data_IF_621815743027
#
_entry.id   IF_621815743027
#
_cell.length_a   1.000
_cell.length_b   1.000
_cell.length_c   1.000
_cell.angle_alpha   90.00
_cell.angle_beta   90.00
_cell.angle_gamma   90.00
#
_symmetry.space_group_name_H-M   'P 1'
#
loop_
_entity.id
_entity.type
_entity.pdbx_description
1 polymer ?
#
# COMPACT_ATOMS: atom_id res chain seq x y z
N UNK A 1 1.48 -10.66 -8.96
CA UNK A 1 2.71 -10.68 -9.10
C UNK A 1 3.56 -10.85 -8.23
N UNK A 2 2.95 -10.69 -6.81
CA UNK A 2 3.77 -11.07 -5.61
C UNK A 2 2.65 -12.08 -4.41
N UNK A 3 1.72 -11.60 -5.27
CA UNK A 3 0.54 -11.88 -4.28
C UNK A 3 0.66 -13.31 -3.69
N UNK A 4 1.02 -14.82 -4.18
CA UNK A 4 1.95 -15.71 -3.45
C UNK A 4 2.97 -16.02 -2.50
N UNK A 5 3.36 -14.47 -2.59
CA UNK A 5 4.70 -14.79 -1.86
C UNK A 5 4.41 -13.35 -0.20
N UNK A 6 3.48 -12.67 -0.57
CA UNK A 6 2.78 -11.67 0.60
C UNK A 6 1.74 -12.27 1.35
N UNK A 7 2.14 -12.04 2.85
CA UNK A 7 1.31 -12.38 3.68
C UNK A 7 0.96 -10.86 5.08
N UNK A 8 0.12 -11.06 5.92
CA UNK A 8 0.34 -9.80 6.71
C UNK A 8 0.53 -10.43 8.32
N UNK A 9 1.60 -10.03 8.57
CA UNK A 9 2.17 -10.43 10.04
C UNK A 9 0.91 -9.59 11.36
N UNK A 10 0.99 -10.14 12.26
CA UNK A 10 0.33 -9.82 13.60
C UNK A 10 -0.35 -8.36 13.84
N UNK A 11 0.54 -7.46 13.12
CA UNK A 11 0.68 -5.73 12.90
C UNK A 11 -0.03 -5.29 11.68
N UNK A 12 -0.78 -6.18 10.80
CA UNK A 12 -1.34 -6.30 9.38
C UNK A 12 -0.32 -5.45 8.30
N UNK A 13 0.95 -5.45 8.95
CA UNK A 13 1.91 -5.00 8.10
C UNK A 13 2.61 -6.47 6.90
N UNK A 14 2.80 -5.69 5.66
CA UNK A 14 2.74 -7.23 4.62
C UNK A 14 4.54 -7.19 4.45
N UNK A 15 4.30 -8.70 4.97
CA UNK A 15 5.81 -9.24 5.04
C UNK A 15 5.82 -10.85 4.19
N UNK A 16 6.83 -11.05 3.42
CA UNK A 16 7.47 -12.25 2.52
C UNK A 16 6.73 -13.61 3.77
N UNK A 17 5.93 -14.08 3.13
CA UNK A 17 5.89 -16.22 2.98
C UNK A 17 6.63 -16.41 2.88
N UNK A 18 7.91 -16.08 2.46
CA UNK A 18 9.67 -17.10 2.16
C UNK A 18 10.04 -15.54 1.22
N UNK A 19 10.55 -15.59 2.50
CA UNK A 19 12.15 -14.16 2.11
C UNK A 19 12.94 -14.34 0.98
N UNK A 20 13.08 -15.68 0.50
CA UNK A 20 14.12 -16.07 -0.36
C UNK A 20 13.22 -16.13 -1.94
N UNK A 21 12.36 -17.01 -1.92
CA UNK A 21 11.31 -16.91 -3.52
C UNK A 21 10.99 -15.60 -3.22
N UNK A 22 10.83 -14.21 -2.33
CA UNK A 22 10.82 -12.84 -2.95
C UNK A 22 11.74 -12.29 -3.27
N UNK A 23 12.92 -12.82 -2.36
CA UNK A 23 14.04 -11.88 -2.81
C UNK A 23 14.65 -12.59 -4.93
N UNK A 24 13.89 -13.72 -5.17
CA UNK A 24 14.77 -14.06 -5.98
C UNK A 24 13.73 -13.40 -7.36
N UNK A 25 12.48 -13.15 -6.60
CA UNK A 25 11.58 -12.90 -7.75
C UNK A 25 11.26 -11.42 -7.53
N UNK A 26 11.58 -10.88 -6.68
CA UNK A 26 12.44 -9.41 -6.92
C UNK A 26 13.16 -9.00 -7.87
N UNK A 27 14.44 -9.98 -8.00
CA UNK A 27 15.45 -10.07 -8.87
C UNK A 27 15.31 -9.98 -9.94
N UNK A 28 14.14 -11.05 -10.62
CA UNK A 28 13.43 -11.33 -11.65
C UNK A 28 12.95 -10.36 -12.18
N UNK A 29 12.22 -9.20 -11.28
CA UNK A 29 11.27 -8.56 -12.22
C UNK A 29 12.36 -6.75 -12.53
N UNK A 30 13.64 -6.77 -11.90
CA UNK A 30 14.60 -6.06 -11.73
C UNK A 30 15.15 -6.12 -13.40
N UNK A 31 15.44 -7.45 -13.48
CA UNK A 31 16.11 -7.84 -15.14
C UNK A 31 15.30 -7.19 -15.71
N UNK A 32 14.15 -7.46 -16.07
CA UNK A 32 12.81 -8.04 -16.35
C UNK A 32 12.64 -6.11 -16.61
N UNK A 33 12.53 -5.28 -16.07
CA UNK A 33 12.97 -3.68 -15.48
C UNK A 33 13.89 -3.24 -16.74
N UNK A 34 15.35 -3.67 -16.24
CA UNK A 34 16.06 -3.09 -16.93
C UNK A 34 16.63 -4.00 -18.64
N UNK A 35 15.44 -4.62 -18.91
CA UNK A 35 15.78 -5.01 -20.67
C UNK A 35 14.81 -4.66 -21.27
N UNK A 36 13.88 -3.85 -20.24
CA UNK A 36 12.46 -2.94 -21.06
C UNK A 36 13.44 -2.06 -22.36
N UNK A 37 13.32 -1.64 -23.82
CA UNK A 37 13.69 -0.01 -24.23
C UNK A 37 13.18 1.07 -23.75
N UNK A 38 14.13 1.69 -23.90
CA UNK A 38 14.21 3.22 -22.81
C UNK A 38 12.88 3.77 -23.23
N UNK A 39 12.52 3.91 -24.49
CA UNK A 39 11.48 4.99 -25.51
C UNK A 39 9.87 4.18 -25.13
N UNK A 40 10.14 2.52 -24.57
CA UNK A 40 8.66 1.78 -25.71
C UNK A 40 7.48 1.92 -24.67
N UNK A 41 7.53 1.55 -23.22
CA UNK A 41 6.77 0.67 -22.26
C UNK A 41 6.79 1.57 -20.91
N UNK A 42 6.56 3.01 -21.17
CA UNK A 42 6.20 3.51 -19.27
C UNK A 42 5.33 2.81 -18.72
N UNK A 43 4.27 2.52 -19.21
CA UNK A 43 3.15 1.41 -18.23
C UNK A 43 3.45 0.37 -17.99
N UNK A 44 4.47 -0.40 -18.66
CA UNK A 44 4.86 -1.56 -18.16
C UNK A 44 6.30 -1.42 -16.81
N UNK A 45 6.94 -0.30 -17.40
CA UNK A 45 8.25 0.19 -16.42
C UNK A 45 7.49 0.65 -15.04
N UNK A 46 5.97 1.41 -15.10
CA UNK A 46 5.48 1.78 -14.10
C UNK A 46 5.25 0.58 -13.13
N UNK A 47 4.64 -0.57 -13.64
CA UNK A 47 3.76 -1.50 -13.70
C UNK A 47 4.96 -2.47 -12.35
N UNK A 48 6.08 -2.81 -13.28
CA UNK A 48 7.45 -3.48 -12.40
C UNK A 48 7.84 -2.38 -11.03
N UNK A 49 7.97 -1.43 -11.82
CA UNK A 49 8.47 -0.52 -10.62
C UNK A 49 7.78 -0.36 -9.70
N UNK A 50 6.43 -0.78 -9.42
CA UNK A 50 5.91 -0.54 -8.38
C UNK A 50 5.77 -1.78 -7.42
N UNK A 51 5.92 -3.18 -8.59
CA UNK A 51 6.18 -4.63 -7.92
C UNK A 51 7.44 -4.62 -7.34
N UNK A 52 8.30 -3.80 -7.58
CA UNK A 52 9.38 -4.19 -7.26
C UNK A 52 9.90 -3.40 -6.16
N UNK A 53 9.15 -2.16 -5.63
CA UNK A 53 9.22 -1.54 -4.59
C UNK A 53 8.38 -2.07 -3.27
N UNK A 54 6.84 -3.04 -3.99
CA UNK A 54 6.28 -3.88 -3.05
C UNK A 54 7.04 -4.65 -2.15
N UNK A 55 7.74 -5.36 -3.14
CA UNK A 55 8.66 -6.86 -2.76
C UNK A 55 9.88 -6.05 -2.00
N UNK A 56 10.54 -5.37 -2.09
CA UNK A 56 11.48 -4.58 -1.67
C UNK A 56 10.99 -4.03 0.18
N UNK A 57 9.66 -3.66 -0.02
CA UNK A 57 8.91 -2.91 1.02
C UNK A 57 8.40 -4.57 1.69
N UNK A 58 8.41 -4.99 1.34
CA UNK A 58 8.26 -6.76 2.18
C UNK A 58 9.26 -7.50 2.90
N UNK A 59 10.63 -7.26 2.26
CA UNK A 59 12.01 -7.41 2.49
C UNK A 59 12.14 -6.90 3.67
N UNK A 60 12.05 -5.24 3.93
CA UNK A 60 12.05 -4.64 4.92
C UNK A 60 13.39 -3.43 4.78
N UNK A 61 13.42 -3.32 2.94
CA UNK A 61 14.38 -2.81 2.30
C UNK A 61 13.75 -1.50 2.14
N UNK A 62 13.66 -0.58 3.13
CA UNK A 62 13.00 0.59 2.89
C UNK A 62 13.13 1.83 2.33
N UNK A 63 14.73 1.81 1.79
CA UNK A 63 15.22 2.97 1.00
C UNK A 63 15.30 2.17 -0.64
N UNK A 64 15.59 1.22 -1.10
CA UNK A 64 15.08 0.13 -2.39
C UNK A 64 13.38 0.44 -2.37
N UNK A 65 12.55 0.51 -1.70
CA UNK A 65 11.42 0.71 -1.82
C UNK A 65 10.97 1.84 -2.04
N UNK A 66 11.21 2.98 -2.06
CA UNK A 66 10.99 4.37 -2.14
C UNK A 66 11.07 4.75 -3.06
N UNK A 67 12.81 4.43 -3.51
CA UNK A 67 13.46 4.25 -4.96
C UNK A 67 12.32 4.18 -5.88
N UNK A 68 11.99 2.70 -6.15
CA UNK A 68 11.27 2.32 -7.42
C UNK A 68 9.77 2.59 -6.95
N UNK A 69 8.98 2.84 -5.86
CA UNK A 69 7.56 3.60 -5.52
C UNK A 69 7.96 4.97 -6.32
N UNK A 70 8.66 5.40 -5.97
CA UNK A 70 8.94 6.98 -6.66
C UNK A 70 8.89 6.82 -7.77
N UNK A 71 9.76 6.21 -8.49
CA UNK A 71 9.50 6.01 -10.20
C UNK A 71 8.14 5.34 -11.06
N UNK A 72 7.65 4.58 -9.88
CA UNK A 72 6.02 4.00 -10.29
C UNK A 72 5.23 5.47 -10.41
N UNK A 73 5.38 6.09 -9.04
CA UNK A 73 4.57 6.99 -8.60
C UNK A 73 4.53 8.45 -9.99
N UNK A 74 5.86 8.63 -10.06
CA UNK A 74 5.96 9.63 -11.14
C UNK A 74 5.74 9.12 -12.89
N UNK A 75 6.01 8.13 -13.22
CA UNK A 75 5.00 7.14 -14.46
C UNK A 75 3.51 7.16 -14.15
N UNK A 76 2.84 7.20 -12.96
CA UNK A 76 1.49 7.23 -12.89
C UNK A 76 1.15 8.71 -13.27
N UNK A 77 1.53 9.61 -12.42
CA UNK A 77 1.69 10.93 -12.77
C UNK A 77 1.79 11.42 -14.45
N UNK A 78 2.31 11.07 -14.90
CA UNK A 78 3.21 10.87 -16.77
C UNK A 78 1.78 10.41 -17.58
N UNK A 79 1.38 9.34 -17.31
CA UNK A 79 0.62 8.68 -17.91
C UNK A 79 -1.21 9.23 -17.25
N UNK A 80 -1.10 9.58 -16.23
CA UNK A 80 -2.46 10.24 -16.13
C UNK A 80 -3.28 9.22 -15.50
N UNK A 81 -2.48 7.86 -14.96
CA UNK A 81 -3.03 6.99 -14.52
C UNK A 81 -3.41 7.18 -12.40
N UNK A 82 -4.43 7.87 -12.36
CA UNK A 82 -4.49 8.42 -11.64
C UNK A 82 -5.22 7.13 -10.22
N UNK A 83 -5.43 6.01 -10.89
CA UNK A 83 -5.77 4.80 -9.83
C UNK A 83 -3.94 4.33 -9.62
N UNK A 84 -3.53 3.91 -10.34
CA UNK A 84 -1.95 3.88 -9.93
C UNK A 84 -1.73 5.27 -9.48
N UNK A 85 -1.83 6.17 -9.41
CA UNK A 85 -1.05 7.13 -8.19
C UNK A 85 -1.36 6.65 -7.16
N UNK A 86 -3.21 7.01 -6.76
CA UNK A 86 -3.65 6.34 -4.69
C UNK A 86 -3.10 4.75 -4.80
N UNK A 87 -2.70 3.94 -5.59
CA UNK A 87 -2.28 2.89 -4.80
C UNK A 87 -0.63 2.70 -5.15
N UNK A 88 0.18 3.71 -5.65
CA UNK A 88 1.66 3.49 -5.36
C UNK A 88 1.76 4.90 -4.19
N UNK A 89 0.67 5.40 -4.14
CA UNK A 89 1.09 6.57 -3.18
C UNK A 89 0.98 6.03 -1.80
N UNK A 90 -0.40 4.99 -1.77
CA UNK A 90 0.02 4.35 -0.10
C UNK A 90 0.96 3.72 0.12
N UNK A 91 1.32 2.98 -1.33
CA UNK A 91 2.48 1.75 -0.87
C UNK A 91 3.97 2.51 -0.33
N UNK A 92 4.10 4.10 -1.22
CA UNK A 92 5.26 4.24 -0.49
C UNK A 92 5.32 5.01 0.68
N UNK A 93 3.71 5.59 1.32
CA UNK A 93 3.49 5.30 2.89
C UNK A 93 3.62 4.30 3.82
N UNK A 94 3.16 3.27 2.89
CA UNK A 94 3.74 2.22 3.71
C UNK A 94 4.82 1.97 4.26
N UNK A 95 6.01 2.44 3.14
CA UNK A 95 7.68 2.17 3.37
C UNK A 95 8.09 3.36 4.37
N UNK A 96 6.96 4.46 4.18
CA UNK A 96 7.73 5.15 5.94
C UNK A 96 7.25 4.83 6.74
N UNK A 97 5.97 4.13 6.91
CA UNK A 97 5.26 3.69 8.08
C UNK A 97 5.89 2.57 8.52
N UNK A 98 6.70 1.87 7.68
CA UNK A 98 7.35 0.14 8.07
C UNK A 98 9.09 0.79 9.06
N UNK A 99 9.45 2.12 8.33
CA UNK A 99 11.10 2.55 8.60
C UNK A 99 10.41 3.54 10.03
N UNK A 100 9.45 3.59 10.10
CA UNK A 100 8.95 4.65 11.65
C UNK A 100 8.86 6.21 11.67
N UNK A 101 9.22 6.63 9.84
CA UNK A 101 8.79 7.97 9.48
C UNK A 101 7.31 8.21 9.36
N UNK A 102 6.56 8.24 10.51
CA UNK A 102 5.27 8.53 10.75
C UNK A 102 4.55 9.92 10.06
N UNK A 103 5.48 10.98 10.08
CA UNK A 103 5.32 11.94 9.52
C UNK A 103 5.00 11.79 7.89
N UNK A 104 6.24 11.37 7.33
CA UNK A 104 6.45 11.41 5.75
C UNK A 104 5.55 10.99 5.61
N UNK A 105 4.69 9.45 6.02
CA UNK A 105 3.80 8.70 6.00
C UNK A 105 2.09 9.17 5.89
N UNK A 106 2.05 10.09 6.97
CA UNK A 106 0.79 10.87 7.22
C UNK A 106 0.19 11.65 6.24
N UNK A 107 1.62 12.21 5.62
CA UNK A 107 1.57 13.18 4.06
C UNK A 107 0.90 12.63 3.72
N UNK A 108 1.74 11.78 2.97
CA UNK A 108 1.36 10.61 1.90
C UNK A 108 0.04 10.02 1.74
N UNK A 109 -0.20 9.50 3.00
CA UNK A 109 -1.97 9.05 2.78
C UNK A 109 -3.05 9.75 2.93
N UNK A 110 -2.61 10.89 3.23
CA UNK A 110 -3.86 12.40 3.42
C UNK A 110 -3.38 12.64 1.75
N UNK A 111 -2.59 12.83 0.66
CA UNK A 111 -2.33 12.92 -0.44
C UNK A 111 -3.19 12.25 -1.29
N UNK A 112 -3.19 11.02 -0.76
CA UNK A 112 -4.00 9.53 -1.83
C UNK A 112 -5.13 9.20 -1.30
N UNK A 113 -5.17 10.13 0.07
CA UNK A 113 -7.14 9.98 0.47
C UNK A 113 -7.50 11.02 -0.03
N UNK A 114 -6.89 12.57 -0.55
CA UNK A 114 -7.70 13.61 -1.29
C UNK A 114 -7.99 13.02 -2.49
N UNK A 115 -6.58 12.39 -3.18
CA UNK A 115 -6.80 12.26 -4.42
C UNK A 115 -7.95 11.17 -4.95
N UNK A 116 -8.21 10.19 -3.90
CA UNK A 116 -9.10 9.44 -3.73
C UNK A 116 -10.38 9.77 -4.11
N UNK A 117 -10.88 10.75 -3.22
CA UNK A 117 -12.21 11.75 -2.58
C UNK A 117 -12.55 12.51 -4.05
N UNK A 118 -11.46 12.87 -4.27
CA UNK A 118 -12.06 13.83 -6.05
C UNK A 118 -11.50 13.33 -7.16
N UNK A 119 -11.44 12.26 -7.36
CA UNK A 119 -10.64 11.70 -8.84
C UNK A 119 -11.12 10.36 -9.04
N UNK A 120 -10.99 9.46 -8.07
CA UNK A 120 -11.16 7.91 -7.80
C UNK A 120 -12.14 7.36 -6.98
N UNK A 121 -13.35 7.78 -6.57
CA UNK A 121 -13.79 7.81 -5.61
C UNK A 121 -14.14 6.47 -5.52
N UNK A 122 -14.18 5.02 -6.37
CA UNK A 122 -13.72 3.67 -5.95
C UNK A 122 -12.91 3.47 -5.11
N UNK A 123 -11.37 4.08 -4.84
CA UNK A 123 -10.70 3.64 -4.23
C UNK A 123 -10.90 4.24 -2.49
N UNK A 124 -11.48 5.41 -2.30
CA UNK A 124 -11.69 6.11 -0.68
C UNK A 124 -11.77 4.70 0.12
N UNK A 125 -12.52 3.78 0.08
CA UNK A 125 -12.20 3.15 1.40
C UNK A 125 -10.83 2.03 1.63
N UNK A 126 -10.18 2.08 0.09
CA UNK A 126 -8.63 1.44 0.23
C UNK A 126 -7.69 2.42 0.59
N UNK A 127 -7.86 3.57 0.29
CA UNK A 127 -7.19 4.64 0.89
C UNK A 127 -7.35 4.90 2.48
N UNK A 128 -8.86 4.77 2.86
CA UNK A 128 -9.27 4.84 4.52
C UNK A 128 -8.38 3.84 4.95
N UNK A 129 -8.64 2.52 4.46
CA UNK A 129 -8.44 1.42 5.33
C UNK A 129 -6.68 1.50 5.81
N UNK A 130 -6.01 2.18 4.83
CA UNK A 130 -4.71 2.13 4.78
C UNK A 130 -3.95 3.01 6.29
N UNK A 131 -4.62 4.41 5.84
CA UNK A 131 -4.67 5.40 6.86
C UNK A 131 -5.07 5.37 7.89
N UNK A 132 -6.54 4.27 8.33
CA UNK A 132 -6.53 3.69 9.75
C UNK A 132 -5.41 2.63 10.38
N UNK A 133 -4.78 2.47 9.71
CA UNK A 133 -4.32 1.02 9.99
C UNK A 133 -2.77 2.39 9.93
N UNK A 134 -2.30 2.81 9.62
CA UNK A 134 -1.27 4.03 10.14
C UNK A 134 -1.35 4.67 11.55
N UNK A 135 -2.90 5.16 11.49
CA UNK A 135 -2.74 5.72 12.91
C UNK A 135 -3.07 4.90 13.99
N UNK A 136 -3.72 3.54 13.85
CA UNK A 136 -3.65 2.64 14.78
C UNK A 136 -2.18 2.08 15.23
N UNK A 137 -0.95 2.02 13.89
CA UNK A 137 0.46 1.64 14.39
C UNK A 137 0.95 3.08 15.23
N UNK A 138 0.70 4.21 15.20
CA UNK A 138 0.94 5.56 15.72
C UNK A 138 0.13 6.15 16.81
N UNK A 139 -0.96 5.19 17.77
CA UNK A 139 -1.13 5.19 19.20
C UNK A 139 -2.44 6.34 18.95
N UNK A 140 -3.13 6.67 17.60
CA UNK A 140 -4.46 7.53 17.57
C UNK A 140 -5.44 6.15 17.31
N UNK A 141 -6.02 5.81 18.00
CA UNK A 141 -6.67 4.21 18.27
C UNK A 141 -8.04 4.92 18.07
N UNK A 142 -8.43 6.40 18.50
CA UNK A 142 -9.48 7.08 18.35
C UNK A 142 -10.20 7.47 16.66
N UNK A 143 -9.03 7.77 16.28
CA UNK A 143 -8.93 8.05 14.63
C UNK A 143 -8.82 7.06 13.58
N UNK A 144 -7.91 5.99 14.27
CA UNK A 144 -8.19 4.47 13.79
C UNK A 144 -9.60 4.70 13.03
N UNK A 145 -10.12 4.00 14.70
CA UNK A 145 -11.42 3.23 14.63
C UNK A 145 -12.52 4.07 13.78
N UNK A 146 -12.34 5.49 13.96
CA UNK A 146 -13.50 6.11 13.22
C UNK A 146 -12.87 6.10 11.48
N UNK A 147 -11.94 5.78 11.08
CA UNK A 147 -11.79 6.14 9.50
C UNK A 147 -11.95 4.32 9.48
N UNK A 148 -11.99 3.06 10.19
CA UNK A 148 -11.78 1.51 10.03
C UNK A 148 -13.44 1.51 10.22
N UNK A 149 -14.21 2.15 10.60
CA UNK A 149 -15.71 2.16 10.72
C UNK A 149 -16.19 2.45 9.12
N UNK A 150 -15.58 3.89 8.95
CA UNK A 150 -16.28 4.31 7.45
C UNK A 150 -15.51 3.54 6.47
N UNK A 151 -14.26 2.86 6.27
CA UNK A 151 -14.18 1.85 5.41
C UNK A 151 -15.04 0.89 5.61
N UNK A 152 -15.66 0.21 6.65
CA UNK A 152 -16.34 -0.99 6.74
C UNK A 152 -17.28 -0.97 5.92
N UNK A 153 -18.41 0.61 6.24
CA UNK A 153 -19.48 0.37 5.83
C UNK A 153 -19.82 1.12 4.25
N UNK A 154 -18.12 1.52 3.28
CA UNK A 154 -18.32 1.28 1.87
C UNK A 154 -17.90 -0.10 1.40
N UNK A 155 -17.34 -0.77 2.58
CA UNK A 155 -16.97 -2.33 1.77
C UNK A 155 -18.18 -2.72 1.48
N UNK A 156 -18.80 -3.07 2.77
CA UNK A 156 -20.64 -3.17 2.84
C UNK A 156 -21.21 -3.14 1.55
N UNK A 157 -21.35 -1.43 1.29
CA UNK A 157 -21.70 -0.81 0.13
C UNK A 157 -21.38 -1.73 -1.31
N UNK A 158 -20.01 -1.56 -0.55
CA UNK A 158 -19.70 -2.45 -2.66
C UNK A 158 -19.76 -4.10 -2.20
N UNK A 159 -20.10 -4.82 -1.64
CA UNK A 159 -19.86 -6.48 -1.38
C UNK A 159 -19.15 -6.95 -1.72
N UNK A 160 -17.84 -6.26 -1.24
CA UNK A 160 -16.69 -7.22 -1.25
C UNK A 160 -16.19 -8.18 0.09
N UNK A 161 -16.90 -8.98 -0.01
CA UNK A 161 -16.79 -10.20 1.63
C UNK A 161 -14.92 -10.18 1.55
N UNK A 162 -13.61 -10.13 1.17
CA UNK A 162 -12.63 -9.98 1.26
C UNK A 162 -12.20 -9.05 1.94
N UNK A 163 -12.82 -7.77 1.35
CA UNK A 163 -12.04 -6.83 1.90
C UNK A 163 -13.61 -5.99 2.91
N UNK A 164 -14.29 -6.52 3.27
CA UNK A 164 -15.28 -6.56 4.31
C UNK A 164 -14.44 -7.41 5.23
N UNK A 165 -13.89 -8.26 5.40
CA UNK A 165 -13.13 -9.32 6.68
C UNK A 165 -11.77 -8.74 6.79
N UNK A 166 -10.98 -8.03 5.60
CA UNK A 166 -9.59 -7.54 6.13
C UNK A 166 -10.23 -6.13 6.88
N UNK A 167 -11.03 -5.29 6.67
CA UNK A 167 -11.24 -4.42 7.77
C UNK A 167 -12.07 -4.65 9.11
N UNK A 168 -12.81 -5.50 9.26
CA UNK A 168 -13.21 -6.68 10.18
C UNK A 168 -12.09 -7.07 11.14
N UNK A 169 -10.58 -7.38 10.82
CA UNK A 169 -9.39 -7.84 11.04
C UNK A 169 -8.95 -6.73 11.67
N UNK A 170 -8.77 -5.69 11.05
CA UNK A 170 -8.20 -4.53 11.21
C UNK A 170 -8.77 -3.74 12.94
N UNK A 171 -9.99 -3.77 12.81
CA UNK A 171 -11.20 -3.23 14.05
C UNK A 171 -10.92 -4.09 15.18
N UNK A 172 -11.11 -5.42 14.95
CA UNK A 172 -10.69 -6.86 15.84
C UNK A 172 -9.39 -6.61 17.00
N UNK A 173 -8.43 -6.07 16.11
CA UNK A 173 -6.68 -5.53 16.42
C UNK A 173 -7.21 -4.77 17.11
N UNK A 174 -7.73 -3.42 16.66
CA UNK A 174 -7.91 -2.26 17.48
C UNK A 174 -8.53 -2.65 18.55
N UNK A 175 -9.29 -3.39 18.35
CA UNK A 175 -10.38 -3.64 20.36
C UNK A 175 -9.17 -4.39 21.66
N UNK A 176 -8.78 -5.08 20.98
CA UNK A 176 -7.47 -5.76 21.62
C UNK A 176 -6.47 -4.53 21.98
N UNK A 177 -6.54 -3.71 21.65
CA UNK A 177 -5.08 -2.67 21.66
C UNK A 177 -5.75 -1.34 22.81
N UNK A 178 -7.58 -1.51 22.48
CA UNK A 178 -7.98 -0.43 23.44
C UNK A 178 -8.59 -1.34 24.83
N UNK A 179 -8.13 -2.44 25.08
CA UNK A 179 -8.87 -3.32 25.71
C UNK A 179 -10.49 -3.09 26.11
N UNK A 180 -10.79 -3.74 24.62
CA UNK A 180 -12.71 -3.81 24.66
C UNK A 180 -12.69 -4.37 23.97
#
# INVERSE_FOLDING_TARGET
>A
MLDDLITQDAGLRMVPVDRDALTVRVGRLRQELAALPQEAEPGRARVLSRWIGVGYLCLGHHEEARTYLRRSLALAWALGDTRAVVATGINLADSYRYDGDGSAAEALYRSALDTARDRVPELVDFALQHTGKHLMEHGDLTGAEALLRETLALRIAKGDGELIASTRAALARLRRLTGQ
#
